data_IF_475658203650
#
_entry.id   IF_475658203650
#
_cell.length_a   1.000
_cell.length_b   1.000
_cell.length_c   1.000
_cell.angle_alpha   90.00
_cell.angle_beta   90.00
_cell.angle_gamma   90.00
#
_symmetry.space_group_name_H-M   'P 1'
#
loop_
_entity.id
_entity.type
_entity.pdbx_description
1 polymer ?
#
# COMPACT_ATOMS: atom_id res chain seq x y z
N UNK A 1 -8.32 10.74 -2.39
CA UNK A 1 -9.96 11.26 -1.88
C UNK A 1 -10.00 11.30 -0.57
N UNK A 2 -9.29 9.98 0.19
CA UNK A 2 -9.39 9.93 1.62
C UNK A 2 -9.14 10.89 2.20
N UNK A 3 -7.81 11.80 2.11
CA UNK A 3 -7.70 12.64 2.84
C UNK A 3 -8.52 13.70 2.46
N UNK A 4 -9.51 13.98 1.52
CA UNK A 4 -10.12 14.83 1.37
C UNK A 4 -11.90 14.64 1.98
N UNK A 5 -11.90 13.40 1.81
CA UNK A 5 -13.07 13.10 2.86
C UNK A 5 -12.87 13.12 4.55
N UNK A 6 -11.43 12.37 4.75
CA UNK A 6 -11.04 13.15 6.11
C UNK A 6 -11.03 14.69 6.75
N UNK A 7 -10.34 15.37 5.61
CA UNK A 7 -9.78 16.82 6.28
C UNK A 7 -11.40 17.92 5.47
N UNK A 8 -12.24 17.12 5.13
CA UNK A 8 -13.06 17.98 4.57
C UNK A 8 -13.00 19.66 4.06
N UNK A 9 -11.47 19.15 3.93
CA UNK A 9 -10.89 20.19 2.45
C UNK A 9 -10.74 20.17 1.49
N UNK A 10 -10.73 21.19 0.34
CA UNK A 10 -10.29 20.94 -0.60
C UNK A 10 -8.69 20.99 -0.74
N UNK A 11 -8.00 19.35 -1.65
CA UNK A 11 -6.85 19.41 -1.36
C UNK A 11 -6.45 19.29 -2.81
N UNK A 12 -5.13 20.25 -2.96
CA UNK A 12 -4.36 19.62 -4.50
C UNK A 12 -3.64 18.53 -4.04
N UNK A 13 -3.37 17.70 -5.21
CA UNK A 13 -2.15 16.38 -4.83
C UNK A 13 -1.35 17.01 -6.04
N UNK A 14 -0.03 17.35 -5.58
CA UNK A 14 1.02 17.72 -6.72
C UNK A 14 1.90 16.43 -6.79
N UNK A 15 1.95 15.88 -7.48
CA UNK A 15 2.73 14.82 -7.73
C UNK A 15 4.48 15.19 -7.74
N UNK A 16 5.27 14.54 -6.97
CA UNK A 16 6.56 14.89 -6.36
C UNK A 16 7.63 13.68 -7.14
N UNK A 17 8.33 13.73 -8.12
CA UNK A 17 9.09 13.02 -8.91
C UNK A 17 8.21 12.13 -10.28
N UNK A 18 9.16 12.26 -11.33
CA UNK A 18 8.54 11.84 -12.35
C UNK A 18 7.97 10.27 -12.84
N UNK A 19 8.77 9.43 -12.40
CA UNK A 19 8.33 8.03 -12.45
C UNK A 19 8.50 6.80 -11.93
N UNK A 20 7.29 5.76 -11.64
CA UNK A 20 7.26 5.28 -10.60
C UNK A 20 8.51 4.14 -10.95
N UNK A 21 9.37 3.36 -9.86
CA UNK A 21 10.13 2.97 -10.10
C UNK A 21 10.04 1.31 -9.48
N UNK A 22 9.89 0.61 -9.85
CA UNK A 22 9.63 -0.88 -9.42
C UNK A 22 10.62 -0.90 -8.78
N UNK A 23 10.82 -1.85 -7.38
CA UNK A 23 11.93 -2.08 -6.37
C UNK A 23 11.68 -3.56 -5.86
N UNK A 24 12.44 -3.97 -5.55
CA UNK A 24 12.21 -5.20 -4.67
C UNK A 24 11.31 -4.93 -3.16
N UNK A 25 11.71 -3.61 -2.56
CA UNK A 25 11.02 -3.35 -1.81
C UNK A 25 9.66 -3.49 -2.01
N UNK A 26 9.49 -2.56 -3.35
CA UNK A 26 7.27 -3.33 -3.67
C UNK A 26 7.23 -3.79 -3.66
N UNK A 27 7.50 -5.26 -4.32
CA UNK A 27 7.61 -6.33 -4.75
C UNK A 27 7.25 -7.29 -3.23
N UNK A 28 8.05 -7.01 -1.86
CA UNK A 28 8.03 -7.95 -1.22
C UNK A 28 7.42 -7.15 -0.09
N UNK A 29 6.44 -5.92 0.16
CA UNK A 29 5.80 -4.98 0.79
C UNK A 29 4.40 -6.00 1.63
N UNK A 30 4.23 -6.86 0.85
CA UNK A 30 2.96 -7.50 1.55
C UNK A 30 3.54 -9.00 1.69
N UNK A 31 3.48 -10.24 2.43
CA UNK A 31 3.30 -11.39 1.85
C UNK A 31 2.90 -12.27 3.17
N UNK A 32 2.24 -13.23 2.13
CA UNK A 32 1.76 -14.58 3.02
C UNK A 32 2.27 -15.08 3.13
N UNK A 33 2.63 -15.82 4.29
CA UNK A 33 3.47 -17.03 4.38
C UNK A 33 2.51 -18.03 5.15
N UNK A 34 2.61 -19.40 4.92
CA UNK A 34 2.21 -20.64 5.60
C UNK A 34 3.17 -20.98 6.47
N UNK A 35 2.66 -21.08 7.72
CA UNK A 35 3.29 -22.01 8.95
C UNK A 35 3.97 -23.23 8.65
N UNK A 36 5.20 -23.42 8.72
CA UNK A 36 6.13 -24.85 8.32
C UNK A 36 5.15 -26.07 9.39
N UNK A 37 4.50 -26.01 10.48
CA UNK A 37 3.98 -26.96 11.23
C UNK A 37 2.21 -27.08 10.91
N UNK A 38 1.61 -26.29 9.99
CA UNK A 38 0.42 -26.11 9.73
C UNK A 38 0.01 -27.60 8.73
N UNK A 39 -1.02 -28.11 9.50
CA UNK A 39 -1.62 -29.50 9.46
C UNK A 39 -2.89 -28.94 8.34
N UNK A 40 -3.08 -27.73 7.43
CA UNK A 40 -3.76 -27.07 6.82
C UNK A 40 -3.09 -26.23 5.60
N UNK A 41 -1.86 -26.86 4.82
CA UNK A 41 -1.06 -26.01 3.71
C UNK A 41 -2.04 -26.35 2.66
N UNK A 42 -2.57 -27.28 2.34
CA UNK A 42 -3.67 -27.16 1.04
C UNK A 42 -4.55 -26.34 0.73
N UNK A 43 -5.08 -26.28 2.10
CA UNK A 43 -6.86 -25.58 2.27
C UNK A 43 -5.65 -23.78 2.19
N UNK A 44 -4.93 -23.41 2.85
CA UNK A 44 -3.88 -22.22 3.05
C UNK A 44 -3.50 -21.58 1.70
N UNK A 45 -3.01 -22.67 0.72
CA UNK A 45 -2.98 -22.34 -0.62
C UNK A 45 -4.37 -22.57 -1.55
N UNK A 46 -5.64 -23.22 -1.37
CA UNK A 46 -6.83 -22.81 -1.48
C UNK A 46 -6.92 -21.20 -1.41
N UNK A 47 -6.96 -20.82 -0.20
CA UNK A 47 -7.61 -19.52 0.35
C UNK A 47 -6.87 -18.57 -0.77
N UNK A 48 -4.94 -18.62 -0.75
CA UNK A 48 -4.34 -17.41 -1.06
C UNK A 48 -4.98 -17.65 -2.72
N UNK A 49 -4.99 -18.60 -3.58
CA UNK A 49 -5.32 -18.84 -4.56
C UNK A 49 -7.00 -18.06 -5.49
N UNK A 50 -7.52 -18.07 -4.59
CA UNK A 50 -9.36 -17.74 -4.39
C UNK A 50 -8.84 -15.88 -4.10
N UNK A 51 -8.21 -15.42 -3.10
CA UNK A 51 -8.08 -14.09 -2.58
C UNK A 51 -7.27 -13.40 -4.05
N UNK A 52 -6.76 -14.59 -4.92
CA UNK A 52 -6.10 -13.75 -5.95
C UNK A 52 -6.48 -13.74 -7.44
N UNK A 53 -7.78 -14.44 -7.25
CA UNK A 53 -8.24 -15.29 -8.25
C UNK A 53 -9.87 -14.94 -8.49
N UNK A 54 -10.67 -14.70 -7.24
CA UNK A 54 -12.01 -14.70 -7.28
C UNK A 54 -12.51 -12.95 -6.89
N UNK A 55 -13.10 -12.48 -7.88
CA UNK A 55 -13.09 -11.11 -7.17
C UNK A 55 -14.25 -11.04 -5.81
N UNK A 56 -15.40 -11.73 -6.05
CA UNK A 56 -15.84 -11.40 -4.80
C UNK A 56 -15.94 -11.83 -3.93
N UNK A 57 -14.81 -12.95 -3.78
CA UNK A 57 -14.31 -12.96 -1.76
C UNK A 57 -12.98 -11.36 -1.80
N UNK A 58 -11.90 -11.20 -2.91
CA UNK A 58 -11.90 -10.19 -2.74
C UNK A 58 -12.47 -9.06 -2.14
N UNK A 59 -13.49 -8.68 -2.89
CA UNK A 59 -14.38 -7.29 -2.11
C UNK A 59 -15.01 -7.79 -1.34
N UNK A 60 -15.16 -8.74 -0.63
CA UNK A 60 -16.12 -9.07 0.48
C UNK A 60 -15.02 -8.86 1.45
N UNK A 61 -13.88 -9.57 1.32
CA UNK A 61 -12.07 -9.35 2.36
C UNK A 61 -11.80 -7.48 2.59
N UNK A 62 -12.13 -6.76 1.40
CA UNK A 62 -11.77 -5.24 1.02
C UNK A 62 -12.86 -4.56 1.68
N UNK A 63 -14.27 -4.23 1.29
CA UNK A 63 -15.37 -3.79 1.21
C UNK A 63 -16.32 -4.09 2.30
N UNK A 64 -16.31 -5.41 2.86
CA UNK A 64 -17.71 -5.99 3.14
C UNK A 64 -18.59 -6.96 2.75
N UNK A 65 -19.81 -7.06 2.94
CA UNK A 65 -20.91 -7.42 2.83
C UNK A 65 -21.90 -6.21 1.90
N UNK A 66 -22.16 -6.98 0.53
CA UNK A 66 -22.81 -6.16 -0.72
C UNK A 66 -24.31 -5.96 0.10
N UNK A 67 -25.12 -5.03 -0.19
CA UNK A 67 -26.28 -3.95 0.91
C UNK A 67 -26.00 -3.97 2.24
N UNK A 68 -24.87 -3.87 2.70
CA UNK A 68 -24.40 -3.73 4.32
C UNK A 68 -23.64 -2.59 4.18
N UNK A 69 -22.56 -2.69 3.52
CA UNK A 69 -21.00 -2.18 3.68
C UNK A 69 -21.43 -1.44 2.11
N UNK A 70 -21.34 -2.50 1.22
CA UNK A 70 -21.57 -1.22 -0.05
C UNK A 70 -22.72 -1.92 -1.41
N UNK A 71 -22.84 -1.39 -2.51
CA UNK A 71 -23.93 -1.51 -3.49
C UNK A 71 -22.93 -1.29 -4.71
N UNK A 72 -23.76 -1.75 -5.62
CA UNK A 72 -23.13 -1.87 -7.09
C UNK A 72 -23.65 -0.50 -7.16
N UNK A 73 -23.15 0.49 -8.53
CA UNK A 73 -23.49 1.31 -8.90
C UNK A 73 -23.37 1.15 -10.66
N UNK A 74 -23.03 0.34 -10.58
CA UNK A 74 -21.99 0.18 -12.26
C UNK A 74 -21.85 -1.31 -12.63
N UNK A 75 -20.78 -1.63 -13.29
CA UNK A 75 -20.64 -2.73 -13.98
C UNK A 75 -19.50 -3.58 -12.96
N UNK A 76 -18.53 -2.43 -12.62
CA UNK A 76 -17.44 -2.42 -12.22
C UNK A 76 -17.30 -1.28 -10.93
N UNK A 77 -18.41 -0.87 -10.47
CA UNK A 77 -18.58 0.67 -10.19
C UNK A 77 -19.26 0.25 -8.76
N UNK A 78 -18.67 0.80 -7.29
CA UNK A 78 -19.68 0.37 -6.02
C UNK A 78 -19.57 1.95 -5.63
N UNK A 79 -20.51 2.16 -4.46
CA UNK A 79 -20.09 2.75 -3.69
C UNK A 79 -20.59 2.13 -2.18
N UNK A 80 -19.77 3.08 -1.33
CA UNK A 80 -19.83 2.78 -0.25
C UNK A 80 -20.55 3.35 0.74
N UNK A 81 -21.50 2.62 1.75
CA UNK A 81 -22.25 2.86 2.64
C UNK A 81 -21.89 3.27 3.95
N UNK A 82 -22.68 4.30 4.86
CA UNK A 82 -22.41 4.69 6.00
C UNK A 82 -21.59 3.22 6.95
N UNK A 83 -22.39 2.06 7.00
CA UNK A 83 -21.96 1.11 7.67
C UNK A 83 -20.61 0.56 7.69
N UNK A 84 -19.75 0.89 6.34
CA UNK A 84 -18.22 0.56 6.05
C UNK A 84 -17.06 1.71 6.23
N UNK A 85 -17.50 2.55 7.32
CA UNK A 85 -16.47 3.24 7.83
C UNK A 85 -17.27 2.96 9.70
N UNK A 86 -17.92 2.15 10.20
CA UNK A 86 -18.73 2.02 11.51
C UNK A 86 -17.97 0.65 12.05
N UNK A 87 -16.72 0.46 11.14
CA UNK A 87 -15.83 -0.72 12.51
C UNK A 87 -14.32 -1.09 11.64
N UNK A 88 -13.79 -1.86 12.12
CA UNK A 88 -12.68 -2.34 11.49
C UNK A 88 -12.80 -3.54 10.76
N UNK A 89 -14.01 -4.08 10.33
CA UNK A 89 -13.90 -5.19 10.14
C UNK A 89 -13.89 -5.48 8.32
N UNK A 90 -12.84 -4.83 7.87
CA UNK A 90 -12.49 -5.29 6.46
C UNK A 90 -10.85 -4.91 6.61
N UNK A 91 -10.36 -5.95 5.57
CA UNK A 91 -9.14 -5.61 5.15
C UNK A 91 -8.62 -4.87 4.03
N UNK A 92 -7.28 -4.40 4.33
CA UNK A 92 -7.19 -3.09 3.50
C UNK A 92 -6.43 -3.58 2.09
N UNK A 93 -6.94 -3.00 0.94
CA UNK A 93 -6.26 -3.33 -0.31
C UNK A 93 -4.87 -4.01 -0.27
N UNK A 94 -4.16 -3.09 -0.16
CA UNK A 94 -2.89 -2.78 -0.85
C UNK A 94 -1.99 -4.28 -0.16
N UNK A 95 -2.61 -4.81 1.19
CA UNK A 95 -2.22 -6.03 1.65
C UNK A 95 -2.65 -7.64 1.44
N UNK A 96 -3.73 -6.95 1.37
CA UNK A 96 -4.87 -8.76 1.31
C UNK A 96 -4.76 -9.51 0.24
N UNK A 97 -4.32 -8.81 -1.09
CA UNK A 97 -4.44 -9.57 -2.46
C UNK A 97 -4.00 -9.08 -3.80
N UNK A 98 -4.94 -9.38 -4.66
CA UNK A 98 -4.68 -9.13 -5.88
C UNK A 98 -5.61 -7.67 -6.38
N UNK A 99 -5.91 -6.51 -6.08
CA UNK A 99 -5.93 -5.65 -5.93
C UNK A 99 -7.22 -4.53 -7.37
N UNK A 100 -6.24 -5.66 -8.39
CA UNK A 100 -6.85 -5.63 -9.61
C UNK A 100 -8.47 -5.95 -10.07
N UNK A 101 -8.46 -6.95 -9.26
CA UNK A 101 -10.08 -7.79 -8.84
C UNK A 101 -10.74 -6.44 -8.36
N UNK A 102 -10.78 -5.86 -7.77
CA UNK A 102 -11.38 -4.65 -6.81
C UNK A 102 -12.42 -4.39 -7.69
N UNK A 103 -13.62 -3.60 -7.20
CA UNK A 103 -14.86 -2.95 -7.88
C UNK A 103 -14.10 -1.32 -7.62
N UNK A 104 -14.29 -0.53 -8.42
CA UNK A 104 -14.35 0.57 -8.20
C UNK A 104 -15.05 1.51 -7.49
N UNK A 105 -14.24 2.21 -6.23
CA UNK A 105 -15.05 2.54 -5.94
C UNK A 105 -15.98 4.55 -7.19
N UNK A 106 -16.97 4.84 -6.67
CA UNK A 106 -17.73 6.01 -7.87
C UNK A 106 -17.10 7.11 -7.40
N UNK A 107 -16.35 7.21 -6.54
CA UNK A 107 -15.76 8.68 -6.02
C UNK A 107 -14.27 8.63 -6.73
N UNK A 108 -13.80 7.65 -7.50
CA UNK A 108 -12.70 7.82 -8.26
C UNK A 108 -12.95 8.19 -9.57
N UNK A 109 -12.73 9.50 -10.20
CA UNK A 109 -12.87 10.10 -11.55
C UNK A 109 -11.84 9.26 -12.60
N UNK A 110 -12.61 9.62 -13.73
CA UNK A 110 -11.61 8.63 -15.27
C UNK A 110 -10.40 9.54 -15.02
N UNK A 111 -10.05 10.52 -14.95
CA UNK A 111 -8.53 10.77 -14.60
C UNK A 111 -7.87 10.55 -13.88
N UNK A 112 -8.30 10.24 -12.17
CA UNK A 112 -7.13 9.75 -11.74
C UNK A 112 -7.02 7.95 -11.92
N UNK A 113 -8.20 6.93 -12.70
CA UNK A 113 -7.99 6.15 -13.45
C UNK A 113 -7.09 5.85 -14.09
N UNK A 114 -6.82 7.20 -15.19
CA UNK A 114 -6.28 6.95 -16.32
C UNK A 114 -4.68 7.34 -15.91
N UNK A 115 -4.54 8.27 -14.60
CA UNK A 115 -3.69 8.70 -14.62
C UNK A 115 -2.54 7.65 -13.21
N UNK A 116 -3.39 6.74 -12.99
CA UNK A 116 -2.95 5.42 -12.66
C UNK A 116 -2.33 4.15 -13.26
N UNK A 117 -3.19 4.24 -14.48
CA UNK A 117 -2.69 3.60 -14.92
C UNK A 117 -1.69 3.81 -16.41
N UNK A 118 -1.67 5.09 -16.62
CA UNK A 118 -0.58 6.13 -17.02
C UNK A 118 1.06 5.54 -16.55
N UNK A 119 0.46 5.97 -15.00
CA UNK A 119 1.78 5.32 -14.31
C UNK A 119 2.60 3.88 -13.70
N UNK A 120 1.20 3.04 -13.62
CA UNK A 120 1.74 1.69 -14.25
C UNK A 120 2.11 1.27 -15.29
N UNK A 121 2.02 2.01 -16.44
CA UNK A 121 2.82 1.60 -17.62
C UNK A 121 3.93 2.06 -18.43
N UNK A 122 4.39 3.70 -17.50
CA UNK A 122 5.49 4.55 -17.78
C UNK A 122 6.60 3.81 -16.67
N UNK A 123 6.17 2.77 -15.86
CA UNK A 123 6.52 2.66 -14.13
C UNK A 123 7.87 1.75 -15.08
N UNK A 124 9.40 2.24 -14.63
CA UNK A 124 10.48 1.59 -15.05
C UNK A 124 11.35 1.10 -14.08
N UNK A 125 11.97 0.30 -13.95
CA UNK A 125 12.81 -0.89 -13.18
C UNK A 125 13.74 -0.41 -12.63
N UNK A 126 14.19 -0.28 -11.38
CA UNK A 126 15.40 0.00 -10.56
C UNK A 126 16.42 -0.83 -11.06
N UNK A 127 17.60 -0.18 -11.46
CA UNK A 127 19.37 -0.70 -12.00
C UNK A 127 19.03 -2.17 -10.40
N UNK A 128 18.84 -1.88 -9.25
CA UNK A 128 19.29 -2.66 -8.12
C UNK A 128 17.87 -3.71 -8.14
N UNK A 129 16.75 -4.00 -9.05
CA UNK A 129 15.79 -5.13 -9.34
C UNK A 129 16.16 -6.09 -9.01
N UNK A 130 16.59 -6.92 -7.71
CA UNK A 130 16.49 -8.51 -7.73
C UNK A 130 18.28 -8.28 -7.02
N UNK A 131 18.56 -7.35 -6.78
CA UNK A 131 19.81 -7.53 -5.78
C UNK A 131 19.42 -7.30 -4.35
N UNK A 132 20.01 -8.06 -3.41
CA UNK A 132 19.52 -8.31 -2.33
C UNK A 132 21.23 -8.23 -2.00
N UNK A 133 21.21 -6.88 -0.67
CA UNK A 133 22.23 -6.43 -0.18
C UNK A 133 22.55 -7.31 1.31
N UNK A 134 23.48 -8.21 0.79
CA UNK A 134 23.82 -9.10 2.19
C UNK A 134 24.37 -8.35 3.46
N UNK A 135 23.64 -7.88 4.75
CA UNK A 135 23.74 -6.92 5.97
C UNK A 135 24.36 -7.55 6.74
N UNK A 136 24.90 -8.79 6.91
CA UNK A 136 25.61 -9.64 8.19
C UNK A 136 26.95 -9.24 7.83
N UNK A 137 28.26 -8.96 7.23
CA UNK A 137 29.37 -8.64 7.24
C UNK A 137 29.03 -6.86 7.47
N UNK A 138 28.27 -5.92 7.89
CA UNK A 138 28.71 -5.06 8.12
C UNK A 138 27.19 -4.46 9.10
N UNK A 139 26.31 -5.23 10.02
CA UNK A 139 25.63 -4.71 10.83
C UNK A 139 25.69 -4.05 11.82
N UNK A 140 27.27 -4.15 12.58
CA UNK A 140 27.54 -2.96 13.03
C UNK A 140 27.74 -1.63 12.62
N UNK A 141 28.39 -1.37 11.90
CA UNK A 141 28.66 -0.60 11.09
C UNK A 141 26.52 0.25 10.85
N UNK A 142 25.92 -0.23 10.11
CA UNK A 142 24.48 -0.26 10.06
C UNK A 142 24.32 0.43 11.10
N UNK A 143 24.14 -0.83 12.47
CA UNK A 143 23.74 -0.30 13.56
C UNK A 143 23.92 1.50 13.98
N UNK A 144 25.42 1.56 14.00
CA UNK A 144 25.80 2.53 14.45
C UNK A 144 25.49 3.75 13.51
N UNK A 145 25.52 3.77 12.25
CA UNK A 145 24.66 4.76 11.33
C UNK A 145 23.21 4.95 11.44
N UNK A 146 22.49 3.74 11.84
CA UNK A 146 21.02 4.08 12.22
C UNK A 146 20.80 4.79 13.35
N UNK A 147 21.87 4.75 14.74
CA UNK A 147 21.33 5.27 15.82
C UNK A 147 21.76 7.03 15.73
N UNK A 148 22.93 7.36 14.73
CA UNK A 148 22.60 8.77 14.11
C UNK A 148 22.30 9.45 13.67
N UNK A 149 21.38 8.43 12.53
CA UNK A 149 19.75 8.86 11.71
C UNK A 149 18.44 8.94 12.89
N UNK A 150 18.70 8.22 13.73
CA UNK A 150 17.44 8.12 14.70
C UNK A 150 17.69 8.90 15.47
N UNK A 151 19.15 9.59 16.06
CA UNK A 151 18.90 10.65 16.65
C UNK A 151 18.19 12.24 16.18
N UNK A 152 18.33 12.56 15.00
CA UNK A 152 18.91 13.39 14.34
C UNK A 152 17.12 13.68 13.64
N UNK A 153 16.93 12.73 12.91
CA UNK A 153 16.32 12.57 11.54
C UNK A 153 14.67 13.11 12.19
N UNK A 154 14.35 12.77 13.28
CA UNK A 154 12.61 13.63 13.49
C UNK A 154 13.09 14.64 14.34
N UNK A 155 14.02 15.49 14.17
CA UNK A 155 14.42 17.03 15.09
C UNK A 155 13.87 17.45 13.95
N UNK A 156 14.76 16.91 12.47
CA UNK A 156 14.99 18.00 11.10
C UNK A 156 13.71 17.79 10.10
N UNK A 157 12.66 16.40 10.02
CA UNK A 157 11.74 16.37 9.86
C UNK A 157 10.34 17.21 10.26
N UNK A 158 10.41 17.69 11.69
CA UNK A 158 9.39 18.26 12.37
C UNK A 158 9.78 19.83 12.49
N UNK A 159 11.40 20.18 11.76
CA UNK A 159 11.90 21.63 11.91
C UNK A 159 11.75 22.19 13.39
N UNK A 160 12.42 21.06 14.23
CA UNK A 160 12.07 21.20 15.52
C UNK A 160 13.80 21.64 15.83
N UNK A 161 14.81 21.15 15.02
CA UNK A 161 16.33 20.82 15.12
C UNK A 161 16.37 22.24 13.54
N UNK A 162 17.81 23.08 13.82
CA UNK A 162 18.61 24.16 12.91
C UNK A 162 19.54 23.07 12.24
N UNK A 163 18.57 22.96 10.45
CA UNK A 163 19.79 21.97 9.88
C UNK A 163 21.14 22.51 9.97
N UNK A 164 21.51 23.42 9.78
CA UNK A 164 22.51 24.24 9.68
C UNK A 164 23.83 24.17 10.81
N UNK A 165 23.36 23.84 12.16
CA UNK A 165 23.84 23.44 12.95
C UNK A 165 23.97 22.09 13.35
N UNK A 166 23.31 21.35 13.04
CA UNK A 166 23.09 19.38 13.22
C UNK A 166 23.90 18.62 11.99
N UNK A 167 23.70 19.15 10.41
CA UNK A 167 24.12 18.21 9.54
C UNK A 167 25.66 18.47 9.05
N UNK A 168 26.19 19.82 9.27
CA UNK A 168 27.93 19.66 9.38
C UNK A 168 28.72 18.36 10.68
N UNK A 169 28.28 18.10 11.35
CA UNK A 169 28.62 17.64 11.97
C UNK A 169 28.70 15.84 11.83
#
# INVERSE_FOLDING_TARGET
YLLRAVSGKDLEIVPHGDTIIKTNAQARMSNFVIAQNSDHVEESVKLLNYINSKPEIMNTLVYGLEGENWEKVGEDKIKLLPKYNEGATHMSAWNTGNAALLYKDERITPEQLAASEKGLKEATESPLLGFNFNQEPVADEIANVNNVVNEYVAGLHTGTVDPEKVLPE
#
